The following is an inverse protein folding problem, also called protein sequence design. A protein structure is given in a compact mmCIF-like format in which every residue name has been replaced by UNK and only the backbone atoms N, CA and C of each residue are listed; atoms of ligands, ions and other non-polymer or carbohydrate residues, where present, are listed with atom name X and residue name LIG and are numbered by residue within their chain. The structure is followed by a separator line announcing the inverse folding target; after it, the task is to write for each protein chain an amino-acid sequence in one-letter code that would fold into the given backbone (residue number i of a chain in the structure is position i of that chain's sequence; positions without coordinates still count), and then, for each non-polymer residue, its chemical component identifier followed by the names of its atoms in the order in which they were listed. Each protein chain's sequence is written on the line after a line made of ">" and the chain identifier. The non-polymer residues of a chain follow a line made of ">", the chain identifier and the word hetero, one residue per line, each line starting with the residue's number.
data_IF_186871334303
#
_entry.id   IF_186871334303
#
_cell.length_a   1.000
_cell.length_b   1.000
_cell.length_c   1.000
_cell.angle_alpha   90.00
_cell.angle_beta   90.00
_cell.angle_gamma   90.00
#
_symmetry.space_group_name_H-M   'P 1'
#
loop_
_entity.id
_entity.type
_entity.pdbx_description
1 polymer ?
#
# COMPACT_ATOMS: atom_id res chain seq x y z
N UNK A 1 -23.22 -24.89 -1.16
CA UNK A 1 -23.19 -24.24 -2.68
C UNK A 1 -21.43 -23.56 -3.05
N UNK A 2 -20.70 -23.82 -3.27
CA UNK A 2 -19.35 -23.54 -3.32
C UNK A 2 -19.03 -22.41 -4.52
N UNK A 3 -18.07 -21.37 -4.20
CA UNK A 3 -18.36 -20.55 -5.47
C UNK A 3 -18.06 -21.04 -6.76
N UNK A 4 -17.43 -22.17 -6.89
CA UNK A 4 -17.90 -22.74 -8.49
C UNK A 4 -19.30 -23.58 -8.59
N UNK A 5 -19.96 -23.69 -8.22
CA UNK A 5 -21.29 -23.44 -8.29
C UNK A 5 -21.97 -22.40 -8.54
N UNK A 6 -21.56 -21.84 -8.03
CA UNK A 6 -22.87 -20.08 -8.26
C UNK A 6 -22.00 -19.02 -9.11
N UNK A 7 -20.27 -19.61 -9.84
CA UNK A 7 -19.85 -19.20 -11.36
C UNK A 7 -20.54 -19.64 -12.35
N UNK A 8 -20.98 -21.17 -12.36
CA UNK A 8 -21.33 -21.77 -13.23
C UNK A 8 -22.85 -21.70 -13.24
N UNK A 9 -23.66 -21.58 -12.27
CA UNK A 9 -25.19 -21.00 -12.87
C UNK A 9 -25.24 -19.32 -13.01
N UNK A 10 -24.28 -18.49 -13.06
CA UNK A 10 -24.37 -17.60 -13.45
C UNK A 10 -24.07 -17.51 -14.84
N UNK A 11 -23.33 -18.31 -15.28
CA UNK A 11 -23.04 -18.47 -16.54
C UNK A 11 -24.05 -19.14 -17.85
N UNK A 12 -24.10 -20.12 -17.21
CA UNK A 12 -25.52 -20.59 -17.74
C UNK A 12 -26.61 -19.84 -18.01
N UNK A 13 -26.93 -19.13 -17.08
CA UNK A 13 -27.67 -18.12 -17.28
C UNK A 13 -28.09 -16.32 -16.91
N UNK A 14 -27.16 -15.98 -18.04
CA UNK A 14 -26.48 -14.44 -17.38
C UNK A 14 -27.07 -13.71 -17.30
N UNK A 15 -27.42 -12.64 -16.62
CA UNK A 15 -28.37 -12.05 -15.51
C UNK A 15 -28.01 -10.68 -16.08
N UNK A 16 -27.11 -10.81 -16.67
CA UNK A 16 -26.54 -9.19 -17.52
C UNK A 16 -27.01 -8.98 -18.93
N UNK A 17 -27.73 -8.06 -19.57
CA UNK A 17 -28.32 -7.83 -20.96
C UNK A 17 -27.79 -7.17 -21.56
N UNK A 18 -25.94 -6.53 -21.37
CA UNK A 18 -25.29 -6.03 -21.67
C UNK A 18 -24.03 -6.97 -22.23
N UNK A 19 -23.77 -8.08 -21.50
CA UNK A 19 -23.48 -9.86 -22.20
C UNK A 19 -24.25 -10.71 -22.94
N UNK A 20 -25.36 -10.30 -22.89
CA UNK A 20 -25.97 -11.17 -23.98
C UNK A 20 -26.13 -11.36 -25.34
N UNK A 21 -24.95 -10.32 -26.21
CA UNK A 21 -24.69 -10.21 -27.63
C UNK A 21 -23.78 -10.87 -27.37
N UNK A 22 -22.94 -10.63 -26.77
CA UNK A 22 -21.12 -11.79 -26.83
C UNK A 22 -21.39 -13.16 -26.82
N UNK A 23 -22.24 -13.64 -25.76
CA UNK A 23 -22.93 -14.96 -25.83
C UNK A 23 -23.97 -15.93 -26.71
N UNK A 24 -24.35 -14.67 -27.49
CA UNK A 24 -25.01 -15.09 -28.81
C UNK A 24 -24.77 -15.94 -29.97
N UNK A 25 -23.57 -15.93 -30.18
CA UNK A 25 -23.42 -16.50 -31.37
C UNK A 25 -22.75 -17.84 -30.96
N UNK A 26 -21.97 -17.92 -29.72
CA UNK A 26 -21.35 -19.09 -29.26
C UNK A 26 -21.77 -19.62 -28.10
N UNK A 27 -22.82 -20.08 -27.50
CA UNK A 27 -23.49 -20.57 -26.30
C UNK A 27 -22.59 -21.37 -25.48
N UNK A 28 -22.22 -21.08 -24.38
CA UNK A 28 -21.13 -21.86 -23.21
C UNK A 28 -21.59 -23.33 -22.93
N UNK A 29 -20.76 -24.21 -23.59
CA UNK A 29 -21.07 -25.69 -23.57
C UNK A 29 -20.68 -25.90 -21.81
N UNK A 30 -21.19 -27.06 -21.26
CA UNK A 30 -20.71 -27.32 -19.95
C UNK A 30 -19.48 -27.32 -19.67
N UNK A 31 -18.98 -27.70 -20.58
CA UNK A 31 -17.00 -28.14 -20.08
C UNK A 31 -16.52 -26.81 -20.26
N UNK A 32 -16.99 -25.78 -20.91
CA UNK A 32 -16.43 -24.13 -20.95
C UNK A 32 -16.95 -23.61 -19.84
N UNK A 33 -18.07 -23.81 -19.10
CA UNK A 33 -18.61 -22.92 -17.98
C UNK A 33 -17.62 -23.68 -17.17
N UNK A 34 -17.38 -24.45 -16.63
CA UNK A 34 -16.64 -25.89 -15.56
C UNK A 34 -14.95 -25.55 -15.98
N UNK A 35 -14.54 -25.21 -16.99
CA UNK A 35 -13.50 -24.40 -16.98
C UNK A 35 -12.89 -23.36 -16.92
N UNK A 36 -14.26 -22.30 -17.37
CA UNK A 36 -14.30 -20.77 -16.95
C UNK A 36 -14.27 -20.29 -15.50
N UNK A 37 -15.22 -21.63 -14.59
CA UNK A 37 -15.50 -21.24 -12.78
C UNK A 37 -14.44 -21.61 -12.64
N UNK A 38 -13.64 -22.88 -13.06
CA UNK A 38 -12.06 -23.46 -12.51
C UNK A 38 -11.03 -22.24 -12.62
N UNK A 39 -11.16 -21.29 -13.61
CA UNK A 39 -10.19 -20.48 -13.83
C UNK A 39 -10.32 -18.81 -13.13
N UNK A 40 -11.73 -18.53 -12.88
CA UNK A 40 -12.00 -17.78 -11.79
C UNK A 40 -11.91 -17.83 -10.31
N UNK A 41 -12.26 -19.77 -10.37
CA UNK A 41 -11.13 -19.47 -8.72
C UNK A 41 -9.75 -19.73 -8.56
N UNK A 42 -9.68 -19.98 -9.51
CA UNK A 42 -7.92 -19.97 -9.25
C UNK A 42 -7.91 -18.21 -9.27
N UNK A 43 -8.22 -17.53 -10.26
CA UNK A 43 -7.49 -16.00 -10.10
C UNK A 43 -8.18 -15.28 -8.88
N UNK A 44 -9.51 -15.63 -8.61
CA UNK A 44 -9.65 -15.44 -7.39
C UNK A 44 -9.07 -15.60 -5.89
N UNK A 45 -8.33 -16.13 -5.84
CA UNK A 45 -7.43 -16.65 -4.74
C UNK A 45 -5.97 -15.95 -4.90
N UNK A 46 -5.68 -15.45 -5.74
CA UNK A 46 -5.30 -13.94 -5.72
C UNK A 46 -5.03 -12.81 -5.24
N UNK A 47 -6.07 -13.12 -4.53
CA UNK A 47 -6.06 -11.98 -3.14
C UNK A 47 -4.74 -10.47 -3.24
N UNK A 48 -4.95 -9.49 -3.60
CA UNK A 48 -3.66 -8.50 -3.32
C UNK A 48 -3.20 -8.58 -1.98
N UNK A 49 -1.99 -9.23 -2.02
CA UNK A 49 -1.14 -8.93 -0.73
C UNK A 49 -1.36 -7.53 0.01
N UNK A 50 -2.11 -7.79 1.26
CA UNK A 50 -2.40 -6.36 1.88
C UNK A 50 -1.16 -6.03 2.41
N UNK A 51 -0.91 -4.88 1.75
CA UNK A 51 0.61 -4.36 1.96
C UNK A 51 0.52 -2.98 3.13
N UNK A 52 -0.81 -3.01 3.56
CA UNK A 52 -0.93 -1.98 4.39
C UNK A 52 -0.06 -2.30 5.79
N UNK A 53 0.83 -3.26 6.55
CA UNK A 53 1.31 -3.32 7.50
C UNK A 53 2.72 -2.48 7.16
N UNK A 54 3.29 -3.44 6.07
CA UNK A 54 4.48 -2.79 5.56
C UNK A 54 4.66 -1.75 5.45
N UNK A 55 3.54 -0.94 4.84
CA UNK A 55 3.56 0.55 4.65
C UNK A 55 3.44 1.39 6.04
N UNK A 56 2.96 0.89 7.04
CA UNK A 56 2.99 1.34 8.02
C UNK A 56 4.30 1.13 8.37
N UNK A 57 4.80 -0.28 9.14
CA UNK A 57 6.58 -0.03 9.34
C UNK A 57 7.31 0.61 8.84
N UNK A 58 7.30 0.87 7.59
CA UNK A 58 8.03 1.67 6.82
C UNK A 58 8.08 3.51 7.08
N UNK A 59 6.20 4.00 7.14
CA UNK A 59 6.23 5.29 7.31
C UNK A 59 7.08 5.32 9.37
N UNK A 60 6.44 4.43 9.91
CA UNK A 60 6.93 4.48 11.64
C UNK A 60 8.62 4.90 11.83
N UNK A 61 9.43 3.92 10.82
CA UNK A 61 10.83 3.90 10.84
C UNK A 61 11.30 5.28 10.02
N UNK A 62 10.53 5.91 8.90
CA UNK A 62 10.93 7.34 8.37
C UNK A 62 10.44 8.28 9.16
N UNK A 63 9.42 8.25 10.39
CA UNK A 63 8.99 9.06 11.22
C UNK A 63 10.32 9.41 12.48
N UNK A 64 11.16 8.01 12.59
CA UNK A 64 11.69 7.99 13.89
C UNK A 64 13.10 8.55 13.91
N UNK A 65 13.33 8.37 11.80
CA UNK A 65 14.59 8.95 11.37
C UNK A 65 14.66 10.36 11.87
N UNK A 66 13.54 10.89 11.16
CA UNK A 66 13.59 12.26 10.92
C UNK A 66 13.58 12.87 12.21
N UNK A 67 13.19 12.11 13.14
CA UNK A 67 13.00 12.80 14.61
C UNK A 67 14.80 12.59 15.20
N UNK A 68 15.21 11.69 15.07
CA UNK A 68 16.38 11.58 15.22
C UNK A 68 17.21 13.01 14.65
N UNK A 69 17.56 12.99 13.64
CA UNK A 69 18.01 13.95 12.71
C UNK A 69 17.97 15.20 13.17
N UNK A 70 16.32 15.64 13.38
CA UNK A 70 16.16 17.28 13.59
C UNK A 70 16.53 17.46 15.02
N UNK A 71 16.72 16.23 15.99
CA UNK A 71 16.78 16.14 17.62
C UNK A 71 18.44 16.64 17.71
N UNK A 72 19.16 15.62 16.80
CA UNK A 72 21.04 16.13 16.70
C UNK A 72 20.91 17.22 16.29
N UNK A 73 20.16 17.75 14.84
CA UNK A 73 20.90 19.29 14.09
C UNK A 73 20.34 20.30 15.53
N UNK A 74 19.02 20.03 16.18
CA UNK A 74 19.02 21.35 17.33
C UNK A 74 19.36 21.18 18.62
N UNK A 75 20.17 19.63 19.06
CA UNK A 75 21.01 20.24 20.19
C UNK A 75 22.27 20.66 19.61
N UNK A 76 22.79 20.11 18.34
CA UNK A 76 23.87 20.73 18.05
C UNK A 76 24.20 22.26 18.06
N UNK A 77 23.05 22.98 17.53
CA UNK A 77 22.37 24.39 17.24
C UNK A 77 22.61 25.42 18.82
N UNK A 78 21.96 24.20 19.53
CA UNK A 78 21.49 25.59 20.72
C UNK A 78 23.30 25.19 21.63
N UNK A 79 23.84 24.45 21.41
CA UNK A 79 25.27 24.33 21.73
C UNK A 79 26.32 24.90 21.72
N UNK A 80 26.17 24.98 20.03
CA UNK A 80 27.34 25.91 19.41
C UNK A 80 26.93 27.93 19.68
N UNK A 81 25.85 28.22 20.34
CA UNK A 81 25.21 29.36 20.65
C UNK A 81 25.64 29.43 21.73
N UNK A 82 25.19 29.06 22.67
CA UNK A 82 25.94 28.84 24.23
C UNK A 82 27.22 28.99 24.39
N UNK A 83 27.77 28.36 23.45
CA UNK A 83 29.42 28.11 23.13
C UNK A 83 29.96 29.33 22.81
N UNK A 84 29.00 30.40 22.07
CA UNK A 84 29.87 31.45 21.56
C UNK A 84 29.38 32.36 22.24
N UNK A 85 28.27 32.69 23.16
CA UNK A 85 27.21 33.43 24.23
C UNK A 85 28.81 33.34 25.09
N UNK A 86 29.17 31.87 25.74
CA UNK A 86 30.29 31.84 26.91
C UNK A 86 31.40 32.52 26.62
N UNK A 87 32.29 32.23 25.24
CA UNK A 87 33.19 32.89 24.76
C UNK A 87 33.22 34.67 24.60
N UNK A 88 32.38 34.64 24.47
CA UNK A 88 32.09 36.65 24.45
C UNK A 88 32.34 36.70 25.66
N UNK A 89 31.53 36.24 26.94
CA UNK A 89 31.78 36.72 27.83
C UNK A 89 33.74 36.50 28.61
N UNK A 90 33.86 35.34 27.77
CA UNK A 90 35.55 35.07 28.30
C UNK A 90 36.40 35.90 27.80
N UNK A 91 36.12 36.52 26.77
CA UNK A 91 37.15 37.44 25.98
C UNK A 91 36.38 38.41 25.32
N UNK A 92 36.23 39.68 26.11
CA UNK A 92 35.04 40.94 26.12
C UNK A 92 35.86 41.96 24.64
N UNK A 93 37.40 41.31 24.08
CA UNK A 93 37.76 42.03 23.25
C UNK A 93 37.22 41.81 21.64
N UNK A 94 36.26 40.70 21.72
CA UNK A 94 35.93 40.03 20.41
C UNK A 94 34.68 41.11 19.86
N UNK A 95 34.28 42.03 20.25
CA UNK A 95 33.31 42.95 20.05
C UNK A 95 33.73 43.55 19.11
N UNK A 96 34.01 43.74 17.72
CA UNK A 96 33.99 44.16 17.16
C UNK A 96 33.65 43.62 15.68
#
# INVERSE_FOLDING_TARGET
>A
MTFGDEIASVLTNIPFPTMIPVFKGHPLTLEETLNVAAFLKETSSSQPQDLTPTVVIIAIIGFLVLMIVIGFVWRHRLVSVRAEIVEWYRNPDKRS
#
